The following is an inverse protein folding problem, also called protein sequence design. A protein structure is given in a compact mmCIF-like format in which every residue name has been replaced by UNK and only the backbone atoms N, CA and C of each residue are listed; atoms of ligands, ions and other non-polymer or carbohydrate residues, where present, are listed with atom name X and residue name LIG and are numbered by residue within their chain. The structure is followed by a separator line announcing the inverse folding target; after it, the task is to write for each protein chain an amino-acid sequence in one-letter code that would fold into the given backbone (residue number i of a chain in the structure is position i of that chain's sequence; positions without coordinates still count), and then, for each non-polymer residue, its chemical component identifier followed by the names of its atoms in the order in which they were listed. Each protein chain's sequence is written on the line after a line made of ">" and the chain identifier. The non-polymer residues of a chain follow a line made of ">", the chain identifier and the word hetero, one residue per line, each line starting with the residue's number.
data_IF_373832740118
#
_entry.id   IF_373832740118
#
_cell.length_a   1.000
_cell.length_b   1.000
_cell.length_c   1.000
_cell.angle_alpha   90.00
_cell.angle_beta   90.00
_cell.angle_gamma   90.00
#
_symmetry.space_group_name_H-M   'P 1'
#
loop_
_entity.id
_entity.type
_entity.pdbx_description
1 polymer ?
#
# COMPACT_ATOMS: atom_id res chain seq x y z
N UNK A 1 -12.76 18.25 -4.84
CA UNK A 1 -12.38 18.56 -3.84
C UNK A 1 -10.53 17.59 -3.82
N UNK A 2 -9.30 18.32 -3.01
CA UNK A 2 -8.25 18.15 -3.37
C UNK A 2 -7.93 17.66 -2.21
N UNK A 3 -7.27 16.54 -2.20
CA UNK A 3 -6.82 15.16 -0.87
C UNK A 3 -6.03 15.73 0.14
N UNK A 4 -5.75 15.24 0.72
CA UNK A 4 -5.14 15.64 1.76
C UNK A 4 -3.48 15.42 1.37
N UNK A 5 -2.98 14.87 0.36
CA UNK A 5 -2.08 14.90 -0.26
C UNK A 5 -1.36 16.41 -1.06
N UNK A 6 -2.61 16.21 -1.63
CA UNK A 6 -2.74 17.57 -2.70
C UNK A 6 -2.02 18.60 -2.05
N UNK A 7 -2.89 18.83 -0.62
CA UNK A 7 -2.92 20.14 -0.18
C UNK A 7 -1.56 20.31 0.49
N UNK A 8 -0.42 19.02 1.11
CA UNK A 8 0.76 19.02 1.64
C UNK A 8 2.03 19.22 0.68
N UNK A 9 1.98 18.76 -0.59
CA UNK A 9 2.50 18.12 -1.74
C UNK A 9 2.98 20.30 -2.21
N UNK A 10 1.62 21.40 -1.63
CA UNK A 10 2.23 22.57 -2.05
C UNK A 10 2.63 23.45 -1.15
N UNK A 11 3.04 22.65 -0.12
CA UNK A 11 3.11 23.29 1.37
C UNK A 11 4.94 22.87 2.00
N UNK A 12 5.10 21.41 2.01
CA UNK A 12 6.14 20.90 2.39
C UNK A 12 7.33 20.42 1.07
N UNK A 13 8.71 20.31 1.68
CA UNK A 13 9.40 19.94 0.89
C UNK A 13 9.17 18.24 -0.03
N UNK A 14 10.01 17.73 -0.85
CA UNK A 14 9.69 16.63 -1.80
C UNK A 14 10.12 16.04 -0.50
N UNK A 15 11.70 15.87 0.22
CA UNK A 15 11.69 14.79 1.36
C UNK A 15 11.16 15.35 2.33
N UNK A 16 10.33 16.24 3.08
CA UNK A 16 9.62 16.16 4.12
C UNK A 16 8.33 15.14 3.73
N UNK A 17 7.85 15.49 2.50
CA UNK A 17 6.31 14.66 1.70
C UNK A 17 6.58 13.42 2.14
N UNK A 18 7.95 12.86 1.84
CA UNK A 18 8.38 11.47 2.15
C UNK A 18 8.45 11.23 3.65
N UNK A 19 8.63 11.66 4.13
CA UNK A 19 9.10 11.45 5.69
C UNK A 19 7.60 11.26 6.26
N UNK A 20 6.60 12.00 5.81
CA UNK A 20 5.12 12.32 6.44
C UNK A 20 4.65 10.64 5.69
N UNK A 21 5.13 10.39 4.36
CA UNK A 21 3.90 9.67 3.93
C UNK A 21 4.50 8.34 4.59
N UNK A 22 5.76 8.11 4.72
CA UNK A 22 6.51 7.00 5.97
C UNK A 22 5.60 6.90 6.81
N UNK A 23 5.49 7.80 7.58
CA UNK A 23 4.78 7.79 8.80
C UNK A 23 3.43 7.65 8.88
N UNK A 24 2.81 8.48 7.99
CA UNK A 24 1.41 7.83 7.45
C UNK A 24 0.95 6.08 7.57
N UNK A 25 2.11 5.52 6.51
CA UNK A 25 2.10 4.65 6.15
C UNK A 25 2.33 3.55 7.57
N UNK A 26 3.37 3.89 8.29
CA UNK A 26 3.64 3.28 9.78
C UNK A 26 2.43 3.25 10.29
N UNK A 27 1.73 4.03 10.63
CA UNK A 27 0.53 4.25 11.38
C UNK A 27 -0.45 3.47 11.05
N UNK A 28 -0.67 3.24 9.16
CA UNK A 28 -2.27 2.22 9.11
C UNK A 28 -1.37 1.15 9.34
N UNK A 29 -0.01 0.89 8.89
CA UNK A 29 0.56 -0.42 9.39
C UNK A 29 0.72 -0.85 11.00
N UNK A 30 0.56 0.56 11.92
CA UNK A 30 0.77 -0.41 13.28
C UNK A 30 -0.75 -0.55 13.50
N UNK A 31 -1.89 0.25 13.09
CA UNK A 31 -3.57 -0.04 13.25
C UNK A 31 -3.52 -1.33 12.99
N UNK A 32 -3.53 -1.90 11.76
CA UNK A 32 -3.84 -3.37 11.35
C UNK A 32 -2.86 -4.22 12.41
N UNK A 33 -1.64 -4.33 12.88
CA UNK A 33 -1.03 -5.35 13.85
C UNK A 33 -1.83 -4.96 14.93
N UNK A 34 -2.34 -4.10 15.52
CA UNK A 34 -3.57 -4.30 16.49
C UNK A 34 -4.50 -5.39 16.45
N UNK A 35 -5.62 -4.45 14.80
CA UNK A 35 -6.69 -5.52 14.49
C UNK A 35 -6.15 -6.76 14.49
N UNK A 36 -4.91 -7.10 13.89
CA UNK A 36 -4.94 -8.67 13.29
C UNK A 36 -3.75 -9.41 13.44
N UNK A 37 -3.02 -8.83 14.74
CA UNK A 37 -1.87 -9.67 15.36
C UNK A 37 -1.93 -9.53 16.61
N UNK A 38 -2.73 -8.60 17.38
CA UNK A 38 -2.86 -8.19 18.83
C UNK A 38 -1.81 -7.42 19.56
N UNK A 39 -1.29 -6.43 18.41
CA UNK A 39 0.76 -6.40 18.68
C UNK A 39 0.45 -4.98 18.37
N UNK A 40 0.98 -4.35 19.89
CA UNK A 40 1.18 -3.17 20.06
C UNK A 40 2.52 -2.09 19.56
N UNK A 41 2.58 -1.35 18.86
CA UNK A 41 3.71 -0.16 19.19
C UNK A 41 4.01 1.34 19.52
N UNK A 42 4.20 1.45 20.17
CA UNK A 42 4.79 2.67 20.63
C UNK A 42 4.71 3.94 19.54
N UNK A 43 4.36 4.72 20.09
CA UNK A 43 4.59 5.89 18.91
C UNK A 43 5.76 5.94 18.26
N UNK A 44 7.18 6.35 19.49
CA UNK A 44 8.25 6.38 19.37
C UNK A 44 8.95 5.30 18.34
N UNK A 45 8.10 4.13 18.43
CA UNK A 45 8.82 2.78 18.11
C UNK A 45 7.98 2.76 16.46
N UNK A 46 7.08 3.17 15.54
CA UNK A 46 6.03 4.06 14.59
C UNK A 46 7.09 4.65 14.03
N UNK A 47 7.57 5.64 14.62
CA UNK A 47 8.62 7.18 14.35
C UNK A 47 9.95 6.28 13.71
N UNK A 48 10.23 5.11 14.36
CA UNK A 48 11.73 4.91 14.08
C UNK A 48 11.59 3.91 13.09
N UNK A 49 10.80 2.76 13.01
CA UNK A 49 10.50 2.25 12.03
C UNK A 49 10.12 3.32 10.53
N UNK A 50 9.55 4.20 10.87
CA UNK A 50 9.18 4.64 9.47
C UNK A 50 10.41 5.25 8.69
N UNK A 51 11.35 5.89 9.38
CA UNK A 51 12.68 6.43 9.25
C UNK A 51 14.06 5.48 8.80
N UNK A 52 13.99 4.14 9.15
CA UNK A 52 14.39 2.93 8.90
C UNK A 52 14.03 2.30 7.67
N UNK A 53 12.36 2.74 7.63
CA UNK A 53 12.66 1.74 5.86
C UNK A 53 12.54 2.84 4.92
N UNK A 54 12.50 4.15 5.17
CA UNK A 54 12.63 5.20 4.40
C UNK A 54 14.14 4.93 3.46
N UNK A 55 14.97 4.91 4.79
CA UNK A 55 16.55 4.95 4.92
C UNK A 55 16.53 3.52 4.08
N UNK A 56 15.80 2.46 4.15
CA UNK A 56 16.26 1.11 3.66
C UNK A 56 15.73 1.18 1.68
N UNK A 57 14.51 1.93 2.26
CA UNK A 57 14.34 2.37 0.17
C UNK A 57 15.35 2.68 -0.68
N UNK A 58 15.81 3.75 0.33
CA UNK A 58 16.76 5.28 -0.57
C UNK A 58 18.38 3.99 -0.96
N UNK A 59 18.53 2.90 -0.17
CA UNK A 59 19.21 1.99 -0.12
C UNK A 59 18.77 0.85 -1.25
N UNK A 60 17.80 0.23 -1.05
CA UNK A 60 17.25 -0.21 -2.25
C UNK A 60 17.68 0.41 -3.70
N UNK A 61 17.21 1.50 -3.75
CA UNK A 61 16.62 2.16 -5.11
C UNK A 61 18.31 2.20 -5.48
N UNK A 62 18.96 3.00 -4.53
CA UNK A 62 20.58 3.32 -5.18
C UNK A 62 21.14 1.98 -5.90
N UNK A 63 21.13 0.73 -5.10
CA UNK A 63 21.57 -0.53 -5.02
C UNK A 63 20.69 -1.15 -6.88
N UNK A 64 19.58 -1.05 -6.90
CA UNK A 64 18.85 -0.61 -8.12
C UNK A 64 19.68 0.23 -9.41
N UNK A 65 19.91 1.41 -8.96
CA UNK A 65 20.53 2.11 -10.16
C UNK A 65 21.99 1.75 -10.59
N UNK A 66 22.60 1.09 -9.76
CA UNK A 66 24.04 0.03 -10.11
C UNK A 66 24.43 -0.89 -11.13
N UNK A 67 22.54 -1.85 -10.69
CA UNK A 67 22.29 -3.20 -11.45
C UNK A 67 21.90 -2.70 -12.64
N UNK A 68 22.66 -2.44 -14.38
CA UNK A 68 22.40 -1.75 -15.60
C UNK A 68 21.58 -2.79 -16.01
N UNK A 69 20.76 -4.44 -15.28
CA UNK A 69 20.48 -5.32 -16.14
C UNK A 69 19.16 -4.82 -16.58
N UNK A 70 18.46 -5.10 -18.19
CA UNK A 70 17.44 -4.79 -18.48
C UNK A 70 16.27 -5.68 -17.81
N UNK A 71 15.80 -4.65 -16.92
CA UNK A 71 14.42 -5.63 -16.17
C UNK A 71 13.60 -5.49 -17.41
N UNK A 72 13.45 -6.73 -17.62
CA UNK A 72 11.89 -7.00 -18.06
C UNK A 72 10.65 -6.14 -17.12
N UNK A 73 10.42 -5.20 -17.54
CA UNK A 73 9.45 -4.53 -17.06
C UNK A 73 7.78 -5.41 -17.65
N UNK A 74 8.13 -6.24 -16.99
CA UNK A 74 6.48 -7.09 -16.85
C UNK A 74 5.60 -6.01 -16.95
N UNK A 75 5.09 -5.56 -17.44
CA UNK A 75 4.48 -4.26 -17.85
C UNK A 75 3.43 -3.80 -16.19
N UNK A 76 3.81 -2.57 -16.03
CA UNK A 76 3.14 -2.13 -14.49
C UNK A 76 1.42 -2.08 -14.86
N UNK A 77 0.75 -3.39 -14.28
CA UNK A 77 -0.17 -2.93 -14.93
C UNK A 77 -0.93 -2.68 -13.50
N UNK A 78 -1.02 -1.49 -13.75
CA UNK A 78 -1.24 0.13 -13.15
C UNK A 78 -3.17 0.21 -13.03
N UNK A 79 -3.70 -0.16 -11.88
CA UNK A 79 -5.19 -0.97 -12.03
C UNK A 79 -6.17 0.42 -12.42
N UNK A 80 -6.58 -0.53 -13.82
CA UNK A 80 -7.69 0.30 -14.45
C UNK A 80 -8.87 -0.45 -14.60
N UNK A 81 -10.20 0.36 -15.17
CA UNK A 81 -11.34 -0.22 -15.09
C UNK A 81 -11.42 -1.07 -16.17
N UNK A 82 -12.30 -2.62 -16.00
CA UNK A 82 -12.74 -3.09 -16.87
C UNK A 82 -12.53 -2.81 -18.40
N UNK A 83 -12.72 -3.42 -19.27
CA UNK A 83 -13.24 -3.15 -20.34
C UNK A 83 -14.66 -2.90 -20.88
N UNK A 84 -15.06 -2.21 -21.54
CA UNK A 84 -16.65 -2.26 -22.23
C UNK A 84 -17.10 -4.09 -22.35
N UNK A 85 -18.42 -3.83 -21.60
CA UNK A 85 -18.74 -5.47 -21.16
C UNK A 85 -17.78 -6.66 -20.70
N UNK A 86 -17.29 -6.13 -19.75
CA UNK A 86 -16.73 -7.25 -18.85
C UNK A 86 -16.39 -6.56 -17.15
N UNK A 87 -16.86 -7.46 -16.28
CA UNK A 87 -16.19 -7.18 -14.79
C UNK A 87 -14.92 -7.54 -14.56
N UNK A 88 -14.83 -6.63 -13.56
CA UNK A 88 -13.30 -7.32 -12.68
C UNK A 88 -13.20 -7.43 -11.84
N UNK A 89 -13.13 -8.53 -11.04
CA UNK A 89 -13.02 -9.44 -9.68
C UNK A 89 -11.65 -8.99 -8.81
N UNK A 90 -11.90 -8.12 -7.62
CA UNK A 90 -10.33 -7.78 -6.94
C UNK A 90 -10.80 -8.88 -5.80
N UNK A 91 -9.50 -10.06 -5.45
CA UNK A 91 -9.92 -10.63 -4.37
C UNK A 91 -8.54 -10.71 -3.59
N UNK A 92 -9.38 -10.52 -2.32
CA UNK A 92 -7.56 -11.25 -1.38
C UNK A 92 -8.22 -12.25 -0.42
N UNK A 93 -7.31 -12.91 -0.10
CA UNK A 93 -7.29 -13.69 0.91
C UNK A 93 -6.40 -13.70 2.37
N UNK A 94 -7.63 -13.54 3.75
CA UNK A 94 -7.00 -13.91 5.02
C UNK A 94 -6.62 -15.43 5.83
N UNK A 95 -5.71 -15.88 5.92
CA UNK A 95 -5.31 -16.55 6.66
C UNK A 95 -5.03 -16.43 8.71
N UNK A 96 -5.93 -17.30 9.30
CA UNK A 96 -5.74 -17.01 10.59
C UNK A 96 -4.74 -18.35 11.05
N UNK A 97 -4.01 -18.73 10.66
CA UNK A 97 -2.96 -19.69 11.10
C UNK A 97 -3.20 -20.71 12.70
N UNK A 98 -3.42 -19.39 13.86
CA UNK A 98 -3.84 -19.92 15.32
C UNK A 98 -5.00 -20.84 14.94
N UNK A 99 -6.19 -20.02 14.63
CA UNK A 99 -7.54 -20.56 15.11
C UNK A 99 -8.03 -21.16 13.54
N UNK A 100 -7.03 -22.00 13.14
CA UNK A 100 -7.19 -22.36 11.64
C UNK A 100 -8.37 -22.51 10.62
N UNK A 101 -8.61 -20.55 10.80
CA UNK A 101 -9.80 -20.23 9.55
C UNK A 101 -8.68 -19.30 8.76
N UNK A 102 -9.58 -19.39 7.43
CA UNK A 102 -9.28 -18.78 6.13
C UNK A 102 -10.75 -17.91 5.69
N UNK A 103 -10.60 -16.92 5.78
CA UNK A 103 -11.53 -15.71 4.57
C UNK A 103 -10.90 -15.02 3.51
N UNK A 104 -12.18 -15.64 2.47
CA UNK A 104 -12.05 -14.61 1.18
C UNK A 104 -12.57 -13.52 1.12
N UNK A 105 -12.23 -12.39 0.48
CA UNK A 105 -13.03 -11.31 0.11
C UNK A 105 -13.16 -11.28 -1.17
N UNK A 106 -14.26 -11.01 -1.67
CA UNK A 106 -14.24 -10.25 -3.33
C UNK A 106 -15.42 -9.53 -3.79
N UNK A 107 -14.51 -8.56 -4.67
CA UNK A 107 -15.60 -7.29 -4.80
C UNK A 107 -15.18 -7.56 -6.71
N UNK A 108 -16.66 -7.40 -7.01
CA UNK A 108 -16.86 -7.53 -8.22
C UNK A 108 -17.33 -6.00 -9.24
N UNK A 109 -16.56 -5.50 -9.82
CA UNK A 109 -17.01 -3.88 -10.70
C UNK A 109 -17.13 -4.05 -12.03
N UNK A 110 -17.61 -3.65 -12.78
CA UNK A 110 -18.18 -3.14 -13.50
C UNK A 110 -17.70 -2.17 -14.76
N UNK A 111 -17.51 -1.91 -15.95
CA UNK A 111 -16.93 -1.08 -16.65
C UNK A 111 -16.75 0.61 -16.64
N UNK A 112 -17.88 0.62 -15.64
CA UNK A 112 -18.21 2.22 -14.68
C UNK A 112 -17.12 2.23 -13.23
N UNK A 113 -16.54 1.13 -13.07
CA UNK A 113 -16.07 0.70 -11.67
C UNK A 113 -17.08 0.73 -10.69
N UNK A 114 -18.81 0.60 -10.79
CA UNK A 114 -19.08 0.35 -10.01
C UNK A 114 -19.59 -1.28 -9.18
N UNK A 115 -19.39 -1.16 -8.15
CA UNK A 115 -20.00 -2.55 -7.73
C UNK A 115 -20.98 -3.27 -7.94
N UNK A 116 -21.06 -4.70 -8.26
CA UNK A 116 -21.96 -5.40 -8.82
C UNK A 116 -22.39 -5.72 -7.52
N UNK A 117 -21.27 -6.89 -6.68
CA UNK A 117 -21.40 -7.86 -5.88
C UNK A 117 -19.84 -7.89 -5.26
N UNK A 118 -20.30 -7.82 -3.76
CA UNK A 118 -19.19 -8.34 -2.52
C UNK A 118 -19.19 -9.62 -2.05
N UNK A 119 -17.95 -10.34 -1.12
CA UNK A 119 -18.49 -11.19 -0.21
C UNK A 119 -17.44 -11.01 0.17
#
# INVERSE_FOLDING_TARGET
>A
MPCLLDKLEERVSSEELEEISMVMRSIWLRRNEVVFKDTFKSPSQVMTQAKEELRTYYQAKQKLRQNTEPRVTEGESLWSKPRESFVKANWDGAVDKERKKVGLGVVIRDEEGEIMAAV
#
